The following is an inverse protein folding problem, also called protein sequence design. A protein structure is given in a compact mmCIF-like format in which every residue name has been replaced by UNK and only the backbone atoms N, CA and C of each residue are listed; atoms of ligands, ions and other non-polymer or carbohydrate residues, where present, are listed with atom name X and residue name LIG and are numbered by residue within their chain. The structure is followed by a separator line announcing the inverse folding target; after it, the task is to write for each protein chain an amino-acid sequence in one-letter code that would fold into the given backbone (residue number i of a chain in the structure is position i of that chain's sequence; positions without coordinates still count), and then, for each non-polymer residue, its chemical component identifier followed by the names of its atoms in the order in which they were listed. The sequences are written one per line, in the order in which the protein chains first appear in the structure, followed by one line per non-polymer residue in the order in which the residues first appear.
data_IF_707730372915
#
_entry.id   IF_707730372915
#
_cell.length_a   1.000
_cell.length_b   1.000
_cell.length_c   1.000
_cell.angle_alpha   90.00
_cell.angle_beta   90.00
_cell.angle_gamma   90.00
#
_symmetry.space_group_name_H-M   'P 1'
#
loop_
_entity.id
_entity.type
_entity.pdbx_description
1 polymer ?
#
# COMPACT_ATOMS: atom_id res chain seq x y z
N UNK A 1 -8.06 1.59 12.96
CA UNK A 1 -6.89 0.70 11.71
C UNK A 1 -7.45 1.11 10.41
N UNK A 2 -5.96 1.70 9.73
CA UNK A 2 -6.43 2.21 8.45
C UNK A 2 -6.11 1.56 7.28
N UNK A 3 -6.40 0.79 6.00
CA UNK A 3 -5.62 0.07 5.30
C UNK A 3 -5.02 1.14 4.28
N UNK A 4 -3.76 1.36 4.15
CA UNK A 4 -3.17 1.62 3.02
C UNK A 4 -3.04 0.88 1.77
N UNK A 5 -2.70 1.57 0.87
CA UNK A 5 -2.54 0.98 -0.52
C UNK A 5 -1.30 1.69 -1.54
N UNK A 6 -0.19 1.35 -1.50
CA UNK A 6 0.51 1.98 -1.81
C UNK A 6 1.36 1.46 -3.44
N UNK A 7 1.58 2.59 -4.06
CA UNK A 7 2.05 2.35 -5.62
C UNK A 7 3.66 2.39 -5.56
N UNK A 8 4.33 1.55 -5.39
CA UNK A 8 5.49 1.49 -5.63
C UNK A 8 6.13 0.20 -6.86
N UNK A 9 6.45 1.21 -8.20
CA UNK A 9 6.87 0.35 -9.06
C UNK A 9 8.28 0.20 -9.55
N UNK A 10 8.55 0.45 -8.23
CA UNK A 10 10.41 0.32 -8.20
C UNK A 10 10.73 -1.19 -7.21
N UNK A 11 9.72 -1.04 -6.31
CA UNK A 11 9.56 -1.78 -4.87
C UNK A 11 10.84 -1.08 -3.95
N UNK A 12 11.37 -0.11 -4.03
CA UNK A 12 12.56 0.28 -3.37
C UNK A 12 11.58 1.11 -1.68
N UNK A 13 10.74 2.06 -2.02
CA UNK A 13 10.07 3.05 -1.04
C UNK A 13 9.17 2.42 -0.34
N UNK A 14 8.70 1.18 -0.47
CA UNK A 14 8.22 -0.16 0.16
C UNK A 14 8.59 -0.65 1.20
N UNK A 15 10.11 -1.05 1.09
CA UNK A 15 10.58 -1.84 1.93
C UNK A 15 11.18 -0.82 3.33
N UNK A 16 10.86 0.52 3.21
CA UNK A 16 11.76 1.04 4.03
C UNK A 16 10.06 1.82 4.64
N UNK A 17 9.16 1.82 3.89
CA UNK A 17 8.10 2.41 4.28
C UNK A 17 6.89 1.57 5.08
N UNK A 18 6.90 0.21 4.73
CA UNK A 18 6.07 -1.01 5.18
C UNK A 18 5.97 -0.70 6.49
N UNK A 19 7.36 -0.68 6.84
CA UNK A 19 7.78 -0.93 8.41
C UNK A 19 7.05 0.07 9.35
N UNK A 20 7.41 1.26 8.81
CA UNK A 20 6.82 2.37 9.81
C UNK A 20 5.37 2.59 9.88
N UNK A 21 4.50 2.34 8.72
CA UNK A 21 3.10 2.07 8.52
C UNK A 21 2.27 1.15 9.32
N UNK A 22 3.23 -0.30 9.67
CA UNK A 22 2.81 -0.86 10.11
C UNK A 22 2.99 -0.61 11.52
N UNK A 23 4.35 0.01 12.31
CA UNK A 23 4.02 0.48 13.09
C UNK A 23 2.95 1.46 13.72
N UNK A 24 2.84 2.13 12.62
CA UNK A 24 1.35 3.32 13.18
C UNK A 24 0.23 2.53 13.51
N UNK A 25 0.19 1.02 13.37
CA UNK A 25 -1.27 0.56 12.94
C UNK A 25 -2.21 0.13 11.83
N UNK A 26 -1.04 0.77 10.48
CA UNK A 26 -1.92 0.43 9.29
C UNK A 26 -1.81 -0.92 8.10
N UNK A 27 -2.58 -1.45 8.21
CA UNK A 27 -2.71 -2.33 7.21
C UNK A 27 -2.52 -2.01 5.55
N UNK A 28 -1.37 -2.83 5.32
CA UNK A 28 -0.47 -3.06 3.85
C UNK A 28 -0.74 -3.52 3.09
N UNK A 29 -1.51 -3.00 1.70
CA UNK A 29 -2.71 -4.35 1.44
C UNK A 29 -2.22 -4.28 -0.30
N UNK A 30 -1.50 -3.58 -0.52
CA UNK A 30 -0.44 -3.77 -1.82
C UNK A 30 0.78 -3.39 -2.40
N UNK A 31 1.64 -3.82 -2.56
CA UNK A 31 2.96 -3.42 -3.49
C UNK A 31 2.68 -3.46 -5.19
N UNK A 32 2.09 -2.16 -5.85
CA UNK A 32 1.57 -1.93 -6.88
C UNK A 32 3.01 -1.90 -7.51
N UNK A 33 3.35 -2.90 -8.41
CA UNK A 33 4.30 -2.51 -9.06
C UNK A 33 4.28 -1.97 -10.44
N UNK A 34 2.68 -0.95 -10.66
CA UNK A 34 2.55 -0.37 -11.76
C UNK A 34 1.28 0.20 -11.16
N UNK A 35 1.23 1.91 -11.80
CA UNK A 35 0.42 2.68 -10.93
C UNK A 35 -0.85 2.26 -10.96
N UNK A 36 -1.67 1.49 -12.65
CA UNK A 36 -2.66 0.85 -13.22
C UNK A 36 -3.29 -0.20 -12.00
N UNK A 37 -2.33 -0.74 -11.10
CA UNK A 37 -2.71 -2.17 -10.29
C UNK A 37 -3.31 -1.41 -8.90
N UNK A 38 -3.02 0.03 -8.41
CA UNK A 38 -3.66 0.59 -7.81
C UNK A 38 -5.58 0.97 -7.18
N UNK A 39 -5.70 0.83 -8.38
CA UNK A 39 -7.46 1.32 -8.52
C UNK A 39 -8.17 0.43 -8.19
N UNK A 40 -7.67 -1.59 -8.68
CA UNK A 40 -8.23 -2.10 -8.37
C UNK A 40 -8.60 -2.74 -6.84
N UNK A 41 -6.99 -2.60 -6.23
CA UNK A 41 -7.32 -2.61 -4.72
C UNK A 41 -7.78 -1.81 -4.02
N UNK A 42 -7.76 -0.38 -4.27
CA UNK A 42 -8.69 0.90 -3.66
C UNK A 42 -10.38 0.12 -3.84
N UNK A 43 -10.81 0.09 -4.67
CA UNK A 43 -12.03 -0.41 -5.07
C UNK A 43 -12.14 -1.77 -4.36
N UNK A 44 -11.12 -2.75 -4.15
CA UNK A 44 -11.60 -3.89 -3.22
C UNK A 44 -11.63 -3.68 -1.67
N UNK A 45 -10.40 -2.95 -1.16
CA UNK A 45 -10.08 -2.67 0.44
C UNK A 45 -10.94 -1.53 0.81
N UNK A 46 -11.49 -0.66 -0.13
CA UNK A 46 -11.88 0.68 0.57
C UNK A 46 -10.88 1.34 1.72
N UNK A 47 -9.57 1.74 1.50
CA UNK A 47 -9.05 2.25 2.07
C UNK A 47 -9.76 3.76 2.68
N UNK A 48 -9.77 4.07 3.97
CA UNK A 48 -9.92 5.54 4.49
C UNK A 48 -9.63 6.61 3.77
#
# INVERSE_FOLDING_TARGET
MSTVVVADPRGVYLAGLEWVLRKAGHDVVAECHRVVDVLPHVERHRPD
#
